data_IF_026973069048
#
_entry.id   IF_026973069048
#
_cell.length_a   1.000
_cell.length_b   1.000
_cell.length_c   1.000
_cell.angle_alpha   90.00
_cell.angle_beta   90.00
_cell.angle_gamma   90.00
#
_symmetry.space_group_name_H-M   'P 1'
#
loop_
_entity.id
_entity.type
_entity.pdbx_description
1 polymer ?
#
# COMPACT_ATOMS: atom_id res chain seq x y z
N UNK A 1 31.18 38.03 12.51
CA UNK A 1 30.74 36.37 12.64
C UNK A 1 29.15 36.64 11.50
N UNK A 2 29.29 36.14 10.28
CA UNK A 2 28.53 35.99 8.80
C UNK A 2 27.94 34.93 9.62
N UNK A 3 26.49 34.45 9.88
CA UNK A 3 25.88 33.65 10.11
C UNK A 3 24.99 32.83 8.40
N UNK A 4 25.99 32.29 7.54
CA UNK A 4 25.54 31.49 6.81
C UNK A 4 24.35 31.07 7.30
N UNK A 5 23.30 31.22 7.11
CA UNK A 5 21.88 30.39 7.65
C UNK A 5 21.41 29.51 6.22
N UNK A 6 22.34 29.24 5.54
CA UNK A 6 22.03 27.89 4.68
C UNK A 6 20.98 27.38 5.38
N UNK A 7 19.76 26.92 5.13
CA UNK A 7 18.84 26.48 5.54
C UNK A 7 18.83 24.85 4.85
N UNK A 8 19.86 24.37 4.48
CA UNK A 8 19.63 23.38 3.24
C UNK A 8 18.90 22.36 3.76
N UNK A 9 17.56 22.49 3.25
CA UNK A 9 16.30 21.29 3.63
C UNK A 9 17.01 19.57 2.85
N UNK A 10 17.47 18.88 3.64
CA UNK A 10 17.97 17.90 3.41
C UNK A 10 17.39 17.31 1.77
N UNK A 11 17.76 16.45 0.82
CA UNK A 11 17.05 16.36 -0.50
C UNK A 11 15.88 15.26 -0.23
N UNK A 12 16.30 14.78 1.03
CA UNK A 12 15.06 13.55 1.68
C UNK A 12 13.91 14.57 1.68
N UNK A 13 14.38 15.36 2.31
CA UNK A 13 12.89 16.12 3.34
C UNK A 13 11.46 16.83 1.93
N UNK A 14 12.38 16.93 0.89
CA UNK A 14 11.24 17.30 -0.39
C UNK A 14 10.33 15.92 -1.13
N UNK A 15 10.96 14.62 -0.49
CA UNK A 15 10.00 13.26 -1.17
C UNK A 15 9.30 12.78 -0.14
N UNK A 16 9.40 13.39 0.67
CA UNK A 16 8.90 12.60 2.52
C UNK A 16 7.51 12.74 2.12
N UNK A 17 6.90 14.15 1.87
CA UNK A 17 5.42 14.69 1.89
C UNK A 17 4.51 13.61 0.27
N UNK A 18 5.57 13.43 -0.74
CA UNK A 18 4.95 12.25 -1.71
C UNK A 18 4.39 11.44 -1.55
N UNK A 19 6.01 10.12 -0.78
CA UNK A 19 5.66 9.01 -0.47
C UNK A 19 4.54 9.20 0.89
N UNK A 20 3.95 9.71 1.78
CA UNK A 20 3.37 9.83 2.78
C UNK A 20 2.31 9.77 1.88
N UNK A 21 1.81 10.84 0.99
CA UNK A 21 0.62 10.96 0.10
C UNK A 21 0.19 9.48 -0.65
N UNK A 22 1.07 8.73 -1.07
CA UNK A 22 1.12 8.06 -1.91
C UNK A 22 0.78 6.83 -0.71
N UNK A 23 0.98 6.59 1.04
CA UNK A 23 0.91 5.74 1.67
C UNK A 23 -0.41 6.17 2.05
N UNK A 24 -1.14 7.43 1.94
CA UNK A 24 -2.17 7.56 2.92
C UNK A 24 -3.17 7.10 1.84
N UNK A 25 -2.78 7.35 0.82
CA UNK A 25 -4.01 6.73 -0.89
C UNK A 25 -3.82 5.15 -0.38
N UNK A 26 -2.38 5.15 -0.18
CA UNK A 26 -3.29 2.92 -0.28
C UNK A 26 -3.81 2.90 1.31
N UNK A 27 -3.76 3.51 2.17
CA UNK A 27 -4.25 2.99 3.28
C UNK A 27 -5.89 3.35 3.56
N UNK A 28 -6.21 4.60 2.50
CA UNK A 28 -7.73 4.61 2.32
C UNK A 28 -8.04 3.94 0.86
N UNK A 29 -7.96 2.98 0.76
CA UNK A 29 -8.02 2.08 -0.67
C UNK A 29 -7.84 0.99 0.23
N UNK A 30 -7.41 0.64 0.77
CA UNK A 30 -7.59 -0.85 1.65
C UNK A 30 -8.38 -0.53 2.82
N UNK A 31 -9.05 0.51 3.54
CA UNK A 31 -9.78 0.71 4.20
C UNK A 31 -11.68 0.77 4.05
N UNK A 32 -11.33 1.54 2.80
CA UNK A 32 -12.58 2.28 2.43
C UNK A 32 -12.79 1.72 0.41
N UNK A 33 -12.02 0.98 0.39
CA UNK A 33 -12.75 0.80 -1.12
C UNK A 33 -13.28 -0.58 -1.05
N UNK A 34 -14.18 -0.71 -2.28
CA UNK A 34 -15.11 -1.93 -2.45
C UNK A 34 -14.26 -3.01 -3.40
N UNK A 35 -13.79 -4.22 -2.47
CA UNK A 35 -12.85 -4.96 -3.29
C UNK A 35 -13.87 -6.30 -3.21
N UNK A 36 -13.43 -7.02 -4.55
CA UNK A 36 -14.15 -7.94 -5.01
C UNK A 36 -14.31 -9.16 -3.74
N UNK A 37 -15.34 -9.81 -3.72
CA UNK A 37 -15.97 -10.57 -2.38
C UNK A 37 -15.47 -12.16 -2.62
N UNK A 38 -15.10 -12.97 -2.06
CA UNK A 38 -14.60 -14.44 -2.04
C UNK A 38 -14.96 -15.42 -2.71
N UNK A 39 -15.10 -15.82 -3.77
CA UNK A 39 -14.98 -16.34 -4.60
C UNK A 39 -15.98 -17.47 -4.22
N UNK A 40 -16.31 -18.26 -3.21
CA UNK A 40 -17.25 -18.95 -2.52
C UNK A 40 -17.98 -18.58 -1.64
N UNK A 41 -17.93 -16.78 -2.22
CA UNK A 41 -19.32 -16.30 -1.19
C UNK A 41 -20.48 -14.85 -2.65
N UNK A 42 -19.40 -14.91 -3.71
CA UNK A 42 -20.13 -14.35 -4.87
C UNK A 42 -21.15 -14.96 -5.49
N UNK A 43 -22.20 -14.45 -5.08
CA UNK A 43 -23.66 -14.18 -5.72
C UNK A 43 -23.91 -12.69 -6.15
N UNK A 44 -23.57 -12.19 -7.45
CA UNK A 44 -24.14 -11.11 -8.29
C UNK A 44 -22.93 -9.83 -7.70
N UNK A 45 -21.92 -9.91 -8.02
CA UNK A 45 -21.23 -8.62 -8.49
C UNK A 45 -21.19 -8.17 -7.56
N UNK A 46 -21.11 -8.30 -5.51
CA UNK A 46 -21.27 -7.29 -4.70
C UNK A 46 -20.05 -7.27 -4.39
N UNK A 47 -19.40 -5.96 -3.77
CA UNK A 47 -17.91 -5.67 -3.08
C UNK A 47 -17.80 -5.23 -1.87
N UNK A 48 -16.82 -5.83 -1.06
CA UNK A 48 -16.38 -5.36 0.52
C UNK A 48 -15.37 -5.12 0.16
N UNK A 49 -15.20 -3.83 1.59
CA UNK A 49 -14.15 -3.43 1.69
C UNK A 49 -13.11 -4.80 2.80
N UNK A 50 -11.45 -4.45 2.58
CA UNK A 50 -10.57 -5.22 3.30
C UNK A 50 -10.88 -5.32 4.34
N UNK A 51 -10.72 -4.33 4.72
CA UNK A 51 -11.30 -4.06 6.48
C UNK A 51 -12.94 -5.07 7.21
N UNK A 52 -13.62 -4.61 5.93
CA UNK A 52 -14.99 -5.28 6.13
C UNK A 52 -14.62 -6.84 5.78
N UNK A 53 -14.05 -7.47 5.00
CA UNK A 53 -13.47 -9.00 5.00
C UNK A 53 -12.73 -9.40 6.20
N UNK A 54 -12.16 -8.62 6.46
CA UNK A 54 -10.65 -8.94 7.56
C UNK A 54 -11.24 -9.11 8.88
N UNK A 55 -12.43 -8.45 9.07
CA UNK A 55 -13.90 -8.28 10.15
C UNK A 55 -14.84 -9.32 10.16
N UNK A 56 -15.12 -9.98 9.16
CA UNK A 56 -15.77 -10.89 9.05
C UNK A 56 -17.48 -10.38 8.31
N UNK A 57 -17.66 -9.11 8.19
CA UNK A 57 -18.42 -7.95 7.36
C UNK A 57 -18.68 -8.15 6.06
N UNK A 58 -19.44 -9.56 6.01
CA UNK A 58 -19.63 -10.09 4.06
C UNK A 58 -20.73 -10.07 3.95
N UNK A 59 -21.88 -9.75 2.79
CA UNK A 59 -22.94 -9.25 2.49
C UNK A 59 -23.34 -10.86 2.72
N UNK A 60 -23.95 -11.30 4.00
CA UNK A 60 -25.06 -12.73 4.11
C UNK A 60 -26.01 -12.52 3.72
N UNK A 61 -26.00 -13.26 2.60
CA UNK A 61 -27.09 -13.98 1.97
C UNK A 61 -27.54 -15.20 3.23
N UNK A 62 -29.07 -14.80 3.69
CA UNK A 62 -29.42 -15.40 4.68
C UNK A 62 -29.88 -16.67 4.71
N UNK A 63 -28.58 -17.39 4.26
CA UNK A 63 -28.23 -19.15 4.45
C UNK A 63 -27.51 -19.95 4.27
N UNK A 64 -26.45 -18.98 4.77
CA UNK A 64 -25.33 -19.66 5.09
C UNK A 64 -24.46 -19.99 6.25
N UNK A 65 -25.34 -20.53 7.59
CA UNK A 65 -25.12 -21.29 8.55
C UNK A 65 -24.76 -22.68 8.00
N UNK A 66 -25.12 -23.25 6.95
CA UNK A 66 -24.32 -24.47 6.58
C UNK A 66 -23.52 -24.67 5.72
N UNK A 67 -22.73 -24.07 5.30
CA UNK A 67 -21.18 -23.75 4.80
C UNK A 67 -19.97 -23.42 5.48
N UNK A 68 -20.05 -23.97 6.64
CA UNK A 68 -18.71 -24.06 7.20
C UNK A 68 -17.88 -25.67 6.85
N UNK A 69 -18.27 -25.62 5.45
CA UNK A 69 -17.51 -27.21 4.72
C UNK A 69 -16.91 -26.75 3.18
N UNK A 70 -16.74 -25.27 3.13
CA UNK A 70 -16.29 -24.62 1.34
C UNK A 70 -15.56 -23.80 1.66
N UNK A 71 -14.38 -23.90 2.86
CA UNK A 71 -13.00 -23.21 2.74
C UNK A 71 -12.12 -23.59 1.88
N UNK A 72 -12.53 -22.97 0.17
CA UNK A 72 -11.69 -23.39 -0.98
C UNK A 72 -10.05 -22.77 -0.55
N UNK A 73 -9.16 -23.54 -1.60
CA UNK A 73 -7.94 -22.90 -1.62
C UNK A 73 -7.92 -21.08 -1.80
N UNK A 74 -8.67 -21.13 -2.51
CA UNK A 74 -8.82 -19.13 -2.85
C UNK A 74 -8.99 -18.66 -1.90
N UNK A 75 -9.91 -19.35 -1.04
CA UNK A 75 -10.38 -18.58 0.52
C UNK A 75 -9.06 -18.00 0.93
N UNK A 76 -8.37 -19.45 1.16
CA UNK A 76 -6.87 -18.72 1.96
C UNK A 76 -5.69 -18.06 1.43
N UNK A 77 -5.71 -18.39 0.26
CA UNK A 77 -5.07 -17.59 -0.67
C UNK A 77 -4.94 -16.04 -0.56
N UNK A 78 -6.41 -15.43 -0.13
CA UNK A 78 -7.06 -14.34 -0.26
C UNK A 78 -6.50 -13.83 0.65
N UNK A 79 -6.53 -14.33 1.93
CA UNK A 79 -6.58 -13.61 3.63
C UNK A 79 -4.50 -13.97 3.78
N UNK A 80 -3.70 -14.67 2.95
CA UNK A 80 -2.69 -14.19 2.68
C UNK A 80 -2.21 -12.87 1.96
N UNK A 81 -2.56 -12.66 0.85
CA UNK A 81 -2.93 -11.82 0.03
C UNK A 81 -3.00 -10.28 0.91
N UNK A 82 -4.20 -10.48 1.97
CA UNK A 82 -4.60 -9.54 2.29
C UNK A 82 -3.65 -9.15 4.02
N UNK A 83 -3.22 -9.92 4.15
CA UNK A 83 -2.13 -10.24 5.23
C UNK A 83 -0.71 -9.62 4.57
N UNK A 84 -0.31 -9.83 3.22
CA UNK A 84 0.71 -9.12 2.81
C UNK A 84 0.47 -7.86 2.69
N UNK A 85 -0.55 -7.33 2.39
CA UNK A 85 -0.59 -5.74 1.83
C UNK A 85 -0.91 -5.06 3.08
N UNK A 86 -1.27 -5.20 3.98
CA UNK A 86 -0.80 -4.82 5.60
C UNK A 86 0.42 -4.96 5.47
N UNK A 87 1.25 -5.76 5.86
CA UNK A 87 2.22 -5.80 6.22
C UNK A 87 3.52 -4.94 5.51
N UNK A 88 3.19 -4.84 4.23
CA UNK A 88 3.42 -3.80 3.31
C UNK A 88 3.31 -2.76 3.66
N UNK A 89 1.96 -2.37 3.96
CA UNK A 89 1.81 -0.81 4.14
C UNK A 89 2.15 -0.35 5.39
N UNK A 90 2.66 -1.26 6.29
CA UNK A 90 2.96 -1.25 7.91
C UNK A 90 4.56 -1.23 7.82
N UNK A 91 5.34 -1.94 6.69
CA UNK A 91 6.47 -1.74 6.06
C UNK A 91 7.18 -0.11 5.48
N UNK A 92 5.98 -0.06 4.92
CA UNK A 92 5.88 1.72 4.46
C UNK A 92 6.16 2.38 5.43
N UNK A 93 5.27 2.50 6.21
CA UNK A 93 5.19 3.66 7.27
C UNK A 93 6.51 3.38 8.29
N UNK A 94 6.89 2.22 8.42
CA UNK A 94 7.99 2.25 9.31
C UNK A 94 9.45 2.92 8.69
N UNK A 95 9.29 2.50 7.17
CA UNK A 95 10.54 2.53 6.33
C UNK A 95 10.13 4.26 6.45
N UNK A 96 9.06 4.87 5.82
CA UNK A 96 8.91 6.36 6.16
C UNK A 96 9.67 7.47 7.61
N UNK A 97 8.95 6.39 8.49
CA UNK A 97 9.52 7.14 9.89
C UNK A 97 10.86 6.71 10.20
N UNK A 98 11.67 5.84 9.50
CA UNK A 98 13.35 5.42 9.64
C UNK A 98 13.72 6.80 8.41
N UNK A 99 13.37 7.25 7.21
CA UNK A 99 13.70 7.99 6.71
C UNK A 99 13.83 8.90 7.02
N UNK A 100 12.83 9.43 7.59
CA UNK A 100 12.85 10.85 8.91
C UNK A 100 13.82 11.39 9.66
N UNK A 101 14.02 10.22 10.59
CA UNK A 101 14.74 10.16 11.48
C UNK A 101 16.48 9.62 11.45
N UNK A 102 16.97 9.12 10.24
CA UNK A 102 18.17 8.91 10.01
C UNK A 102 18.58 8.89 8.81
N UNK A 103 17.66 9.73 7.94
CA UNK A 103 17.81 10.33 6.32
C UNK A 103 18.93 9.47 5.99
N UNK A 104 19.07 7.92 5.91
CA UNK A 104 20.06 7.05 5.42
C UNK A 104 19.18 7.27 4.22
N UNK A 105 20.18 6.93 2.73
CA UNK A 105 19.75 6.78 1.07
C UNK A 105 19.70 5.56 1.02
N UNK A 106 19.99 4.01 2.03
CA UNK A 106 19.54 3.01 1.50
C UNK A 106 18.17 2.69 1.78
N UNK A 107 17.42 3.39 2.66
CA UNK A 107 15.76 3.07 3.20
C UNK A 107 14.86 3.87 1.97
N UNK A 108 15.70 4.98 0.92
CA UNK A 108 14.88 5.29 0.02
C UNK A 108 15.21 3.67 -1.11
N UNK A 109 16.12 2.70 -1.06
CA UNK A 109 15.91 1.81 -1.91
C UNK A 109 14.63 1.10 -1.40
N UNK A 110 14.28 0.59 -0.08
CA UNK A 110 13.46 0.12 0.72
C UNK A 110 12.12 0.47 0.30
N UNK A 111 12.09 1.64 0.06
CA UNK A 111 10.71 2.41 -0.36
C UNK A 111 10.27 1.83 -1.62
N UNK A 112 11.33 2.29 -2.52
CA UNK A 112 11.15 2.25 -3.81
C UNK A 112 10.97 0.34 -4.13
N UNK A 113 11.36 -0.29 -3.24
CA UNK A 113 11.32 -2.11 -3.25
C UNK A 113 9.82 -2.07 -3.07
N UNK A 114 8.88 -1.53 -2.05
CA UNK A 114 7.86 -1.46 -1.34
C UNK A 114 6.74 -0.90 -2.71
N UNK A 115 6.96 -0.04 -3.11
CA UNK A 115 6.59 0.53 -4.49
C UNK A 115 6.30 0.16 -5.45
N UNK A 116 7.46 -0.70 -6.39
CA UNK A 116 7.25 -1.48 -6.61
C UNK A 116 6.40 -2.80 -6.27
N UNK A 117 6.77 -3.73 -5.46
CA UNK A 117 5.82 -4.76 -4.98
C UNK A 117 4.74 -4.31 -5.15
N UNK A 118 4.50 -3.54 -4.73
CA UNK A 118 2.40 -2.41 -4.31
C UNK A 118 2.25 -2.92 -5.95
N UNK A 119 2.77 -1.85 -6.81
CA UNK A 119 2.32 -1.58 -8.44
C UNK A 119 1.61 -2.96 -8.95
N UNK A 120 3.06 -3.99 -8.92
CA UNK A 120 2.82 -5.53 -9.33
C UNK A 120 1.73 -6.06 -9.03
N UNK A 121 1.74 -5.81 -7.44
CA UNK A 121 0.37 -6.91 -6.80
C UNK A 121 -0.90 -5.83 -7.04
N UNK A 122 -1.09 -4.70 -7.14
CA UNK A 122 -2.32 -4.46 -7.95
C UNK A 122 -2.09 -4.71 -9.25
N UNK A 123 -1.67 -4.27 -9.97
CA UNK A 123 -1.49 -4.90 -11.62
C UNK A 123 -1.72 -6.09 -11.87
N UNK A 124 -1.16 -6.95 -10.76
CA UNK A 124 -1.92 -8.52 -10.54
C UNK A 124 -3.35 -8.61 -10.95
N UNK A 125 -4.10 -7.87 -9.80
CA UNK A 125 -5.26 -8.27 -9.73
C UNK A 125 -6.61 -7.98 -10.56
N UNK A 126 -5.70 -6.96 -11.76
CA UNK A 126 -6.89 -6.77 -12.42
C UNK A 126 -7.45 -5.24 -12.63
N UNK A 127 -8.24 -4.64 -13.93
CA UNK A 127 -8.53 -3.65 -13.95
C UNK A 127 -9.77 -2.90 -13.33
N UNK A 128 -9.77 -3.63 -12.00
CA UNK A 128 -11.08 -3.09 -10.90
C UNK A 128 -10.66 -1.25 -10.67
N UNK A 129 -11.77 -0.61 -10.32
CA UNK A 129 -11.65 0.68 -10.29
C UNK A 129 -10.54 1.01 -8.82
N UNK A 130 -9.93 -0.17 -8.52
CA UNK A 130 -9.77 0.18 -6.75
C UNK A 130 -8.15 -0.18 -6.86
N UNK A 131 -7.72 -1.50 -7.95
CA UNK A 131 -6.11 -1.85 -7.73
C UNK A 131 -5.81 -0.82 -8.61
N UNK A 132 -6.51 0.24 -9.40
CA UNK A 132 -6.59 1.71 -9.82
C UNK A 132 -5.44 2.70 -8.81
N UNK A 133 -6.34 2.83 -7.38
CA UNK A 133 -6.16 3.63 -6.31
C UNK A 133 -4.80 2.88 -5.54
N UNK A 134 -4.85 2.10 -5.32
CA UNK A 134 -3.73 1.17 -4.82
C UNK A 134 -2.22 1.26 -6.17
N UNK A 135 -2.22 1.13 -7.39
CA UNK A 135 -1.61 1.13 -8.05
C UNK A 135 -0.72 2.91 -8.20
N UNK A 136 -1.67 3.87 -8.11
CA UNK A 136 -1.50 5.76 -7.73
C UNK A 136 -0.76 5.35 -6.93
N UNK A 137 -0.79 4.76 -5.31
CA UNK A 137 -0.65 5.07 -4.34
C UNK A 137 0.61 4.77 -4.17
N UNK A 138 0.82 3.40 -4.72
CA UNK A 138 2.63 2.64 -4.66
C UNK A 138 3.05 3.43 -5.75
N UNK A 139 2.34 4.13 -7.13
CA UNK A 139 3.18 4.37 -8.16
C UNK A 139 4.07 5.73 -7.06
N UNK A 140 3.57 6.64 -5.98
CA UNK A 140 4.12 8.02 -6.28
C UNK A 140 4.81 7.47 -5.15
N UNK A 141 4.71 6.09 -3.96
CA UNK A 141 6.06 6.19 -2.92
C UNK A 141 7.25 6.06 -3.89
N UNK A 142 6.54 5.10 -5.50
CA UNK A 142 8.09 4.20 -5.84
C UNK A 142 8.59 5.72 -6.62
N UNK A 143 7.95 6.65 -7.09
CA UNK A 143 8.29 8.01 -7.83
C UNK A 143 8.91 8.76 -6.61
N UNK A 144 8.31 9.14 -5.73
CA UNK A 144 8.90 10.01 -4.46
C UNK A 144 10.38 9.36 -4.17
N UNK A 145 10.30 7.64 -3.85
CA UNK A 145 11.98 7.14 -3.37
C UNK A 145 12.62 7.50 -4.60
N UNK A 146 12.00 7.60 -5.85
CA UNK A 146 13.21 8.02 -6.94
C UNK A 146 13.61 9.11 -7.67
N UNK A 147 13.39 10.21 -6.96
CA UNK A 147 13.26 11.29 -7.12
C UNK A 147 14.40 11.92 -5.61
N UNK A 148 14.15 11.20 -4.46
CA UNK A 148 15.17 11.29 -3.34
C UNK A 148 16.31 10.78 -3.67
N UNK A 149 16.11 9.61 -4.31
CA UNK A 149 17.58 8.90 -4.99
C UNK A 149 18.50 9.58 -5.73
N UNK A 150 17.72 9.84 -7.03
CA UNK A 150 18.52 11.23 -7.87
C UNK A 150 18.86 12.62 -7.14
N UNK A 151 18.31 12.80 -6.54
CA UNK A 151 18.53 14.26 -5.66
C UNK A 151 19.65 14.04 -4.56
N UNK A 152 19.75 13.03 -3.95
CA UNK A 152 20.86 12.27 -3.20
C UNK A 152 22.49 12.22 -4.19
N UNK A 153 22.24 11.56 -5.34
CA UNK A 153 23.39 11.33 -6.08
C UNK A 153 23.65 12.90 -6.43
N UNK A 154 22.93 13.65 -6.79
CA UNK A 154 23.34 15.03 -7.71
C UNK A 154 24.43 15.58 -6.52
N UNK A 155 24.12 15.44 -5.00
CA UNK A 155 25.06 16.18 -4.13
C UNK A 155 26.43 15.38 -3.91
N UNK A 156 26.43 14.44 -4.54
CA UNK A 156 28.19 14.00 -3.90
C UNK A 156 29.04 14.16 -6.20
#
# INVERSE_FOLDING_TARGET
>A
MTFSTSFRVPAVWSTVPVITLGLLLVTFAVLKAPWPPDPSLSVGGQTVSHLGRTLGKQPNTSTQFTNLRGRTEAWYVRRVFDGLMYALLASGYAATALLIWYEHPHILAVLGGIGFIGVCYGAWLGLYLEPILTVGGFSLILFGAGLGWASHKNRI
#
